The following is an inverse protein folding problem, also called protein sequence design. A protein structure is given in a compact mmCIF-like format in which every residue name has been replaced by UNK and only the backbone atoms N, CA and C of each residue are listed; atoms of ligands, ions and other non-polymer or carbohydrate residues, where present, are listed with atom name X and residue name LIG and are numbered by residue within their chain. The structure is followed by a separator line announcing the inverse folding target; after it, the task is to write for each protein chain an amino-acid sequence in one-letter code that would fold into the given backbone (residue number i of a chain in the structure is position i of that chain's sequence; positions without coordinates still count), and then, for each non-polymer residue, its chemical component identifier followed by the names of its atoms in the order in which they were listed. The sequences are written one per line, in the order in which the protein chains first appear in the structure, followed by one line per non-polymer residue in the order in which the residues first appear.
data_IF_189209298637
#
_entry.id   IF_189209298637
#
_cell.length_a   1.000
_cell.length_b   1.000
_cell.length_c   1.000
_cell.angle_alpha   90.00
_cell.angle_beta   90.00
_cell.angle_gamma   90.00
#
_symmetry.space_group_name_H-M   'P 1'
#
loop_
_entity.id
_entity.type
_entity.pdbx_description
1 polymer ?
#
# COMPACT_ATOMS: atom_id res chain seq x y z
N UNK A 1 12.25 -10.45 -53.20
CA UNK A 1 11.81 -11.75 -52.53
C UNK A 1 13.14 -11.96 -51.84
N UNK A 2 12.83 -10.87 -50.73
CA UNK A 2 12.42 -12.01 -49.72
C UNK A 2 13.74 -12.79 -49.01
N UNK A 3 14.37 -12.45 -47.93
CA UNK A 3 14.17 -12.54 -46.61
C UNK A 3 15.28 -12.06 -45.93
N UNK A 4 14.58 -11.20 -45.52
CA UNK A 4 15.50 -10.02 -44.07
C UNK A 4 14.72 -10.99 -43.00
N UNK A 5 15.25 -11.71 -42.18
CA UNK A 5 14.76 -11.72 -40.75
C UNK A 5 15.67 -12.97 -39.99
N UNK A 6 16.96 -12.79 -39.61
CA UNK A 6 17.31 -13.07 -38.49
C UNK A 6 18.34 -12.22 -38.11
N UNK A 7 18.36 -11.61 -36.78
CA UNK A 7 18.44 -12.32 -35.70
C UNK A 7 17.82 -11.67 -34.07
N UNK A 8 17.90 -12.51 -33.44
CA UNK A 8 17.74 -12.14 -31.86
C UNK A 8 16.73 -11.69 -30.79
N UNK A 9 15.93 -11.83 -30.19
CA UNK A 9 15.15 -11.47 -29.30
C UNK A 9 14.42 -11.98 -28.83
N UNK A 10 14.28 -13.52 -28.40
CA UNK A 10 12.91 -14.39 -28.31
C UNK A 10 13.82 -14.22 -26.43
N UNK A 11 15.00 -14.27 -26.34
CA UNK A 11 15.50 -14.25 -25.25
C UNK A 11 15.34 -13.48 -23.93
N UNK A 12 15.15 -12.21 -24.52
CA UNK A 12 14.70 -10.92 -23.71
C UNK A 12 13.38 -11.14 -23.64
N UNK A 13 12.22 -11.55 -23.90
CA UNK A 13 10.88 -11.85 -23.51
C UNK A 13 10.88 -12.16 -22.22
N UNK A 14 11.67 -13.28 -22.02
CA UNK A 14 11.17 -14.00 -20.82
C UNK A 14 12.42 -14.34 -19.60
N UNK A 15 13.85 -13.40 -19.89
CA UNK A 15 15.16 -12.90 -18.75
C UNK A 15 14.81 -12.24 -17.93
N UNK A 16 13.68 -12.02 -17.40
CA UNK A 16 13.27 -10.65 -16.38
C UNK A 16 12.20 -10.35 -15.90
N UNK A 17 11.58 -11.20 -14.59
CA UNK A 17 10.29 -11.54 -13.73
C UNK A 17 10.16 -9.93 -14.14
N UNK A 18 8.51 -9.64 -14.81
CA UNK A 18 8.84 -7.77 -15.08
C UNK A 18 8.65 -7.68 -13.68
N UNK A 19 9.27 -6.45 -13.32
CA UNK A 19 8.65 -5.74 -12.62
C UNK A 19 7.63 -5.25 -11.37
N UNK A 20 6.93 -5.83 -11.97
CA UNK A 20 4.81 -5.97 -11.55
C UNK A 20 5.15 -7.51 -11.08
N UNK A 21 5.59 -8.43 -11.76
CA UNK A 21 5.49 -9.57 -10.70
C UNK A 21 6.28 -10.07 -9.88
N UNK A 22 7.70 -9.60 -9.75
CA UNK A 22 8.40 -9.26 -8.75
C UNK A 22 7.92 -8.43 -7.27
N UNK A 23 6.75 -7.30 -7.81
CA UNK A 23 6.49 -6.29 -7.13
C UNK A 23 4.94 -7.27 -6.26
N UNK A 24 4.56 -8.21 -6.93
CA UNK A 24 3.31 -8.54 -6.94
C UNK A 24 3.93 -9.95 -5.58
N UNK A 25 4.62 -10.86 -5.89
CA UNK A 25 5.64 -11.08 -5.27
C UNK A 25 5.35 -11.25 -3.86
N UNK A 26 6.43 -9.87 -3.63
CA UNK A 26 6.78 -9.22 -2.58
C UNK A 26 5.52 -8.81 -1.76
N UNK A 27 4.27 -8.36 -2.25
CA UNK A 27 3.09 -8.05 -1.72
C UNK A 27 2.41 -9.37 -1.05
N UNK A 28 2.72 -10.36 -1.81
CA UNK A 28 1.93 -11.34 -1.21
C UNK A 28 3.01 -11.68 -0.23
N UNK A 29 4.24 -11.72 -0.38
CA UNK A 29 4.90 -12.08 0.91
C UNK A 29 5.11 -11.22 1.93
N UNK A 30 4.84 -10.11 2.39
CA UNK A 30 4.44 -9.24 2.81
C UNK A 30 3.28 -9.54 3.72
N UNK A 31 2.23 -9.68 3.04
CA UNK A 31 1.26 -10.29 3.73
C UNK A 31 1.44 -11.45 4.47
N UNK A 32 1.93 -12.53 3.85
CA UNK A 32 2.06 -13.89 4.33
C UNK A 32 2.96 -13.06 6.04
N UNK A 33 4.01 -12.43 5.97
CA UNK A 33 4.71 -11.77 7.45
C UNK A 33 4.17 -11.03 7.68
N UNK A 34 3.09 -10.30 7.29
CA UNK A 34 2.60 -9.53 8.85
C UNK A 34 1.50 -10.72 9.56
N UNK A 35 0.98 -11.49 8.91
CA UNK A 35 0.44 -12.08 9.31
C UNK A 35 0.98 -13.68 10.11
N UNK A 36 2.27 -13.69 10.25
CA UNK A 36 3.09 -14.45 10.87
C UNK A 36 3.52 -13.40 11.86
N UNK A 37 2.75 -12.41 12.33
CA UNK A 37 3.64 -11.51 13.31
C UNK A 37 5.13 -10.79 12.86
N UNK A 38 5.78 -10.64 11.89
CA UNK A 38 6.74 -10.43 11.44
C UNK A 38 7.03 -9.09 10.65
N UNK A 39 6.60 -7.88 11.26
CA UNK A 39 5.88 -6.87 11.15
C UNK A 39 7.10 -5.84 10.16
N UNK A 40 8.14 -6.10 10.86
CA UNK A 40 9.85 -5.92 10.22
C UNK A 40 9.70 -6.24 9.17
N UNK A 41 9.86 -7.68 8.46
CA UNK A 41 9.62 -8.14 7.33
C UNK A 41 8.55 -7.64 6.79
N UNK A 42 7.50 -8.03 6.97
CA UNK A 42 6.41 -7.24 6.20
C UNK A 42 6.31 -5.51 5.61
N UNK A 43 6.58 -4.77 6.42
CA UNK A 43 7.19 -3.31 6.27
C UNK A 43 8.26 -3.10 5.39
N UNK A 44 9.69 -4.23 5.49
CA UNK A 44 10.31 -4.04 4.10
C UNK A 44 10.24 -4.11 2.82
N UNK A 45 9.04 -5.37 3.31
CA UNK A 45 8.78 -5.91 1.26
C UNK A 45 7.69 -5.12 0.69
N UNK A 46 6.76 -5.03 1.72
CA UNK A 46 5.89 -3.64 0.86
C UNK A 46 6.92 -2.54 0.53
N UNK A 47 7.45 -2.06 1.69
CA UNK A 47 8.36 -1.01 0.56
C UNK A 47 9.37 -1.20 -0.70
N UNK A 48 9.85 -2.68 -0.68
CA UNK A 48 9.96 -2.56 -2.07
C UNK A 48 8.94 -2.57 -2.99
N UNK A 49 8.26 -3.56 -2.85
CA UNK A 49 6.91 -3.32 -3.90
C UNK A 49 6.65 -2.16 -4.37
N UNK A 50 6.60 -0.86 -3.30
CA UNK A 50 6.44 0.32 -3.28
C UNK A 50 7.42 1.02 -4.59
N UNK A 51 9.03 0.73 -3.90
CA UNK A 51 10.04 0.93 -5.46
C UNK A 51 10.13 0.62 -6.61
N UNK A 52 9.44 -0.82 -6.46
CA UNK A 52 9.18 -1.46 -7.64
C UNK A 52 8.24 -0.50 -9.07
N UNK A 53 6.97 0.39 -8.07
CA UNK A 53 6.27 1.54 -8.91
C UNK A 53 4.52 0.78 -8.88
N UNK A 54 4.85 0.10 -7.46
CA UNK A 54 3.32 -0.20 -6.81
C UNK A 54 2.84 1.01 -5.67
N UNK A 55 2.51 2.03 -6.06
CA UNK A 55 2.24 2.95 -5.16
C UNK A 55 0.66 3.59 -5.60
N UNK A 56 -0.36 2.21 -5.11
CA UNK A 56 -1.47 2.63 -4.88
C UNK A 56 -1.81 2.62 -3.41
N UNK A 57 -3.20 3.11 -3.20
CA UNK A 57 -3.72 4.24 -2.61
C UNK A 57 -3.83 2.96 -1.39
N UNK A 58 -4.48 1.21 -1.80
CA UNK A 58 -4.66 0.06 -1.44
C UNK A 58 -3.02 -0.36 -0.37
N UNK A 59 -2.25 -0.77 -1.23
CA UNK A 59 -0.72 -1.03 -0.84
C UNK A 59 -0.12 0.13 0.27
N UNK A 60 -0.50 1.15 0.48
CA UNK A 60 -0.35 2.07 0.97
C UNK A 60 -1.14 2.03 2.87
N UNK A 61 -2.26 1.63 2.28
CA UNK A 61 -3.11 1.61 3.61
C UNK A 61 -2.34 0.31 4.17
N UNK A 62 -2.41 -0.87 3.28
CA UNK A 62 -1.50 -2.19 4.19
C UNK A 62 -0.32 -2.04 4.63
N UNK A 63 0.42 -1.61 4.10
CA UNK A 63 1.74 -0.42 4.85
C UNK A 63 1.53 -0.17 5.83
N UNK A 64 0.52 0.88 6.13
CA UNK A 64 0.41 1.27 6.97
C UNK A 64 -0.72 0.34 8.46
N UNK A 65 -1.48 -0.41 8.12
CA UNK A 65 -1.52 -1.48 9.19
C UNK A 65 -0.25 -2.10 9.77
N UNK A 66 0.35 -2.20 9.15
CA UNK A 66 1.69 -3.19 9.43
C UNK A 66 2.46 -1.86 10.93
N UNK A 67 2.75 -0.54 10.31
CA UNK A 67 3.14 0.47 10.94
C UNK A 67 2.26 0.48 11.85
N UNK A 68 1.30 0.92 12.27
CA UNK A 68 0.40 0.67 13.24
C UNK A 68 0.59 -0.57 14.13
N UNK A 69 0.35 -1.51 13.75
CA UNK A 69 0.90 -2.75 14.36
C UNK A 69 2.49 -2.39 15.17
N UNK A 70 3.69 -2.26 14.30
CA UNK A 70 4.58 -1.41 15.57
C UNK A 70 4.54 -0.24 15.92
N UNK A 71 3.64 0.21 16.38
CA UNK A 71 3.63 1.23 17.05
C UNK A 71 4.27 2.85 15.95
N UNK A 72 4.00 2.46 15.03
CA UNK A 72 4.88 3.65 14.54
C UNK A 72 4.25 4.85 13.85
N UNK A 73 2.64 4.91 14.79
CA UNK A 73 1.80 5.77 14.48
C UNK A 73 2.21 7.03 13.46
N UNK A 74 3.18 7.53 13.60
CA UNK A 74 3.47 8.97 12.75
C UNK A 74 3.77 8.36 11.43
N UNK A 75 4.32 7.28 11.30
CA UNK A 75 4.61 6.97 9.58
C UNK A 75 3.61 6.17 9.03
N UNK A 76 2.71 5.37 9.84
CA UNK A 76 1.66 5.01 9.34
C UNK A 76 0.56 6.43 9.00
N UNK A 77 0.44 7.54 9.43
CA UNK A 77 0.08 8.56 9.01
C UNK A 77 0.27 9.14 7.98
N UNK A 78 1.73 9.26 7.30
CA UNK A 78 2.70 9.65 6.43
C UNK A 78 1.93 9.15 5.33
N UNK A 79 1.86 7.62 5.48
CA UNK A 79 1.42 6.15 4.26
C UNK A 79 0.07 6.49 4.23
N UNK A 80 -1.12 6.74 5.20
CA UNK A 80 -2.26 6.84 4.84
C UNK A 80 -2.65 8.22 4.03
N UNK A 81 -1.96 9.29 4.55
CA UNK A 81 -2.11 10.71 3.74
C UNK A 81 -1.73 10.46 2.30
N UNK A 82 -0.86 9.88 1.80
CA UNK A 82 -0.32 9.73 0.55
C UNK A 82 -1.57 8.67 0.09
N UNK A 83 -2.14 7.77 0.62
CA UNK A 83 -3.33 6.83 -0.04
C UNK A 83 -4.04 7.63 -0.21
N UNK A 84 -4.79 8.97 0.23
CA UNK A 84 -5.68 9.35 0.58
C UNK A 84 -5.37 10.70 -1.05
N UNK A 85 -4.28 10.98 -0.90
CA UNK A 85 -4.01 11.67 -2.28
C UNK A 85 -3.98 10.53 -3.36
N UNK A 86 -3.92 9.92 -3.43
CA UNK A 86 -3.42 8.85 -4.87
C UNK A 86 -4.97 8.38 -5.47
N UNK A 87 -6.03 9.11 -4.92
CA UNK A 87 -7.29 9.12 -5.54
C UNK A 87 -7.97 7.57 -5.18
N UNK A 88 -8.29 6.99 -3.99
CA UNK A 88 -8.68 6.29 -3.92
C UNK A 88 -10.24 5.86 -3.91
N UNK A 89 -10.66 4.57 -4.20
CA UNK A 89 -12.11 4.12 -4.40
C UNK A 89 -12.69 4.52 -2.82
N UNK A 90 -14.41 4.71 -3.09
CA UNK A 90 -14.98 4.87 -2.02
C UNK A 90 -14.83 4.06 -1.05
N UNK A 91 -14.29 2.68 -0.76
CA UNK A 91 -14.39 1.72 0.06
C UNK A 91 -12.57 1.41 1.04
N UNK A 92 -11.73 1.98 -0.12
CA UNK A 92 -10.20 2.81 0.13
C UNK A 92 -10.43 3.66 1.34
N UNK A 93 -11.04 4.95 0.70
CA UNK A 93 -10.94 6.35 1.39
C UNK A 93 -11.27 6.23 2.42
N UNK A 94 -12.89 5.23 2.85
CA UNK A 94 -13.50 4.95 3.80
C UNK A 94 -12.52 3.84 4.99
N UNK A 95 -11.77 3.14 4.48
CA UNK A 95 -10.49 2.46 5.30
C UNK A 95 -9.79 3.06 5.79
N UNK A 96 -9.20 4.00 5.31
CA UNK A 96 -8.32 5.08 5.60
C UNK A 96 -8.41 6.17 6.36
N UNK A 97 -9.90 6.68 6.20
CA UNK A 97 -10.40 7.44 7.14
C UNK A 97 -10.12 7.34 8.47
N UNK A 98 -10.76 5.71 8.60
CA UNK A 98 -10.58 4.87 9.82
C UNK A 98 -9.49 4.45 10.66
N UNK A 99 -8.68 4.03 9.61
CA UNK A 99 -7.09 4.16 9.90
C UNK A 99 -6.43 5.52 10.63
N UNK A 100 -7.14 6.39 9.70
CA UNK A 100 -6.08 7.56 10.21
C UNK A 100 -6.66 8.36 11.68
N UNK A 101 -8.05 7.86 12.13
CA UNK A 101 -8.53 8.63 13.13
C UNK A 101 -7.86 7.46 14.17
N UNK A 102 -7.82 6.47 13.97
CA UNK A 102 -7.16 5.77 15.02
C UNK A 102 -5.46 5.51 15.40
N UNK A 103 -4.77 5.97 14.33
CA UNK A 103 -3.58 6.81 14.31
C UNK A 103 -3.54 7.59 14.93
N UNK A 104 -3.96 9.02 15.20
CA UNK A 104 -3.91 10.14 15.21
C UNK A 104 -4.57 10.03 16.93
N UNK A 105 -5.62 9.38 17.40
CA UNK A 105 -6.21 8.61 18.64
C UNK A 105 -4.85 8.19 19.37
N UNK A 106 -4.02 7.30 18.37
CA UNK A 106 -3.05 6.56 19.54
C UNK A 106 -1.58 7.62 19.74
N UNK A 107 -1.58 8.83 18.93
CA UNK A 107 -0.59 10.50 18.85
C UNK A 107 -1.36 11.16 20.16
N UNK A 108 -2.46 11.08 20.70
CA UNK A 108 -3.35 12.14 21.20
C UNK A 108 -3.11 13.37 20.74
N UNK A 109 -3.67 13.24 19.18
CA UNK A 109 -4.05 14.42 17.90
C UNK A 109 -5.58 14.22 17.91
N UNK A 110 -6.31 14.77 19.18
CA UNK A 110 -7.54 14.04 19.29
C UNK A 110 -8.60 14.66 18.48
N UNK A 111 -8.49 16.11 17.59
CA UNK A 111 -9.14 17.16 17.18
C UNK A 111 -8.43 16.62 15.34
N UNK A 112 -7.77 15.79 15.60
CA UNK A 112 -7.42 15.47 14.14
C UNK A 112 -8.18 13.65 13.81
N UNK A 113 -8.02 12.88 14.77
CA UNK A 113 -8.74 11.81 14.96
C UNK A 113 -10.10 11.77 15.26
N UNK A 114 -10.87 13.00 15.65
CA UNK A 114 -12.68 13.40 15.10
C UNK A 114 -12.53 13.65 13.70
N UNK A 115 -11.49 14.70 13.40
CA UNK A 115 -12.39 15.29 12.09
C UNK A 115 -11.96 13.62 11.02
N UNK A 116 -11.38 12.76 11.02
CA UNK A 116 -11.08 12.04 10.03
C UNK A 116 -12.28 10.57 10.30
N UNK A 117 -12.87 10.50 11.94
CA UNK A 117 -14.06 10.10 12.12
C UNK A 117 -15.49 10.35 11.63
N UNK A 118 -15.51 11.77 11.52
CA UNK A 118 -16.38 12.21 10.91
C UNK A 118 -16.25 11.81 9.07
N UNK A 119 -15.37 11.83 8.25
CA UNK A 119 -15.12 11.54 7.38
C UNK A 119 -15.04 10.30 6.68
N UNK A 120 -15.02 9.45 7.84
CA UNK A 120 -15.40 7.61 7.73
C UNK A 120 -17.07 7.65 8.04
N UNK A 121 -17.60 8.46 8.85
CA UNK A 121 -18.97 8.32 8.89
C UNK A 121 -19.49 8.92 7.48
N UNK A 122 -19.34 10.13 7.30
CA UNK A 122 -20.02 10.34 5.90
C UNK A 122 -19.77 9.25 4.81
N UNK A 123 -18.54 8.47 4.73
CA UNK A 123 -18.44 7.42 3.78
C UNK A 123 -19.24 6.27 4.31
N UNK A 124 -19.71 6.29 4.90
CA UNK A 124 -21.03 5.54 5.31
C UNK A 124 -22.13 5.79 4.77
N UNK A 125 -22.45 6.49 4.65
CA UNK A 125 -24.18 7.93 4.58
C UNK A 125 -24.03 7.64 3.15
N UNK A 126 -23.07 7.70 2.57
CA UNK A 126 -22.99 8.70 1.10
C UNK A 126 -23.37 7.45 -0.26
N UNK A 127 -24.36 6.14 -0.23
CA UNK A 127 -24.43 5.11 -1.00
C UNK A 127 -25.91 5.17 -1.27
#
# INVERSE_FOLDING_TARGET
MSDKSQPDDLASLFSGGQPQSEADRLISQAHLSHLEGDLDQAARLFCQAIALGRDEPGLLLDLSKVLVAQKRHGEAVERLRQALAGSPDHLQARSIHLALSRAYEAMGQDQLARQHYRAFQDALTSL
#
